data_IF_071930297131
#
_entry.id   IF_071930297131
#
_cell.length_a   1.000
_cell.length_b   1.000
_cell.length_c   1.000
_cell.angle_alpha   90.00
_cell.angle_beta   90.00
_cell.angle_gamma   90.00
#
_symmetry.space_group_name_H-M   'P 1'
#
loop_
_entity.id
_entity.type
_entity.pdbx_description
1 polymer ?
#
# COMPACT_ATOMS: atom_id res chain seq x y z
N UNK A 1 -9.32 -7.86 -10.29
CA UNK A 1 -8.33 -8.62 -9.17
C UNK A 1 -8.64 -9.24 -8.35
N UNK A 2 -8.21 -10.53 -7.74
CA UNK A 2 -8.65 -11.13 -6.70
C UNK A 2 -8.00 -10.32 -5.24
N UNK A 3 -8.49 -10.79 -4.11
CA UNK A 3 -7.79 -9.84 -2.88
C UNK A 3 -6.55 -10.15 -2.73
N UNK A 4 -5.94 -11.36 -2.98
CA UNK A 4 -4.76 -12.09 -2.91
C UNK A 4 -3.82 -11.80 -4.02
N UNK A 5 -4.14 -11.45 -5.02
CA UNK A 5 -3.53 -10.70 -6.18
C UNK A 5 -3.01 -9.13 -5.65
N UNK A 6 -4.06 -8.45 -5.04
CA UNK A 6 -3.99 -6.86 -4.32
C UNK A 6 -2.70 -7.12 -3.88
N UNK A 7 -3.20 -7.67 -2.63
CA UNK A 7 -1.98 -7.68 -1.43
C UNK A 7 -0.58 -7.97 -2.16
N UNK A 8 -0.95 -9.32 -2.90
CA UNK A 8 0.48 -9.44 -3.58
C UNK A 8 1.31 -8.32 -4.41
N UNK A 9 0.67 -7.74 -5.22
CA UNK A 9 0.76 -6.58 -6.14
C UNK A 9 1.40 -4.87 -4.68
N UNK A 10 0.57 -4.94 -3.60
CA UNK A 10 1.03 -3.94 -2.66
C UNK A 10 2.20 -4.23 -2.43
N UNK A 11 2.21 -5.49 -1.86
CA UNK A 11 3.39 -6.21 -0.97
C UNK A 11 4.63 -5.75 -1.58
N UNK A 12 4.95 -6.05 -3.17
CA UNK A 12 5.46 -5.69 -3.89
C UNK A 12 6.35 -4.62 -3.82
N UNK A 13 5.41 -3.86 -4.51
CA UNK A 13 5.63 -2.16 -4.68
C UNK A 13 6.02 -1.46 -2.90
N UNK A 14 5.61 -2.02 -1.75
CA UNK A 14 6.42 -2.05 -0.80
C UNK A 14 7.87 -2.04 -0.31
N UNK A 15 8.06 -3.22 -0.97
CA UNK A 15 9.44 -4.37 -1.06
C UNK A 15 10.17 -3.44 -1.81
N UNK A 16 9.51 -2.71 -2.72
CA UNK A 16 10.69 -1.85 -3.65
C UNK A 16 11.13 -0.77 -3.28
N UNK A 17 10.29 -0.24 -1.86
CA UNK A 17 10.50 0.88 -1.20
C UNK A 17 11.13 1.03 0.18
N UNK A 18 11.03 -0.48 0.49
CA UNK A 18 12.15 -0.68 1.88
C UNK A 18 12.65 -2.39 1.46
N UNK A 19 13.24 -2.43 0.74
CA UNK A 19 13.80 -3.91 0.54
C UNK A 19 14.47 -4.46 1.83
N UNK A 20 15.06 -3.79 2.57
CA UNK A 20 15.51 -4.80 3.93
C UNK A 20 14.51 -5.31 5.13
N UNK A 21 12.83 -5.16 4.41
CA UNK A 21 12.11 -5.90 5.46
C UNK A 21 11.83 -7.21 4.78
N UNK A 22 11.94 -7.74 5.97
CA UNK A 22 11.87 -9.46 5.66
C UNK A 22 9.96 -9.57 5.79
N UNK A 23 9.62 -9.99 4.64
CA UNK A 23 8.34 -9.88 4.46
C UNK A 23 7.53 -11.19 5.34
N UNK A 24 8.12 -11.97 5.32
CA UNK A 24 7.53 -12.87 6.71
C UNK A 24 7.43 -12.28 7.98
N UNK A 25 7.90 -11.08 8.83
CA UNK A 25 8.15 -10.67 9.42
C UNK A 25 7.22 -9.60 10.04
N UNK A 26 6.68 -9.31 8.57
CA UNK A 26 5.67 -8.03 8.25
C UNK A 26 4.44 -8.51 9.03
N UNK A 27 4.08 -7.26 9.72
CA UNK A 27 2.48 -7.57 10.72
C UNK A 27 1.91 -7.00 9.34
N UNK A 28 0.37 -7.75 8.95
CA UNK A 28 -0.41 -6.88 8.29
C UNK A 28 -1.37 -6.09 9.17
N UNK A 29 -1.96 -5.83 10.26
CA UNK A 29 -2.59 -4.70 10.79
C UNK A 29 -2.10 -4.09 11.29
N UNK A 30 -0.47 -4.15 11.79
CA UNK A 30 0.78 -2.88 12.31
C UNK A 30 0.66 -1.88 11.44
N UNK A 31 0.87 -0.47 11.89
CA UNK A 31 1.13 0.50 11.20
C UNK A 31 3.02 0.38 10.98
N UNK A 32 3.01 0.73 9.86
CA UNK A 32 4.83 0.44 9.01
C UNK A 32 5.44 1.31 9.55
N UNK A 33 4.88 2.26 10.57
CA UNK A 33 5.81 3.45 11.12
C UNK A 33 6.02 2.55 12.93
N UNK A 34 5.18 1.62 13.32
CA UNK A 34 5.35 1.40 14.37
C UNK A 34 6.44 -0.35 14.31
N UNK A 35 6.82 -0.62 12.97
CA UNK A 35 7.82 -2.03 12.64
C UNK A 35 8.95 -1.36 11.73
N UNK A 36 9.07 -0.63 11.38
CA UNK A 36 10.04 0.17 10.62
C UNK A 36 10.34 1.53 10.51
N UNK A 37 11.41 1.85 10.13
CA UNK A 37 11.91 3.09 10.03
C UNK A 37 10.97 3.80 8.87
N UNK A 38 9.69 3.93 8.59
CA UNK A 38 9.03 4.32 7.77
C UNK A 38 8.17 5.82 7.89
N UNK A 39 8.69 6.81 7.61
CA UNK A 39 8.95 7.98 7.37
C UNK A 39 7.40 8.57 6.09
N UNK A 40 7.33 9.97 6.52
CA UNK A 40 6.61 10.83 4.98
C UNK A 40 7.30 10.49 3.82
N UNK A 41 8.47 10.63 3.70
CA UNK A 41 8.51 10.31 2.27
C UNK A 41 8.74 9.10 1.56
N UNK A 42 8.79 7.61 2.61
CA UNK A 42 8.22 6.68 2.30
C UNK A 42 7.12 6.53 2.00
N UNK A 43 6.21 7.19 2.43
CA UNK A 43 4.75 7.27 2.64
C UNK A 43 4.43 7.71 1.15
N UNK A 44 5.04 8.99 1.54
CA UNK A 44 4.71 9.26 -0.38
C UNK A 44 5.77 8.26 -1.24
N UNK A 45 6.93 7.99 -1.65
CA UNK A 45 6.91 7.10 -2.41
C UNK A 45 6.32 5.77 -2.58
N UNK A 46 5.73 5.35 -1.70
CA UNK A 46 4.59 4.18 -1.64
C UNK A 46 3.64 4.29 -2.21
N UNK A 47 2.73 5.74 -2.18
CA UNK A 47 1.37 6.49 -2.94
C UNK A 47 2.03 6.43 -4.51
N UNK A 48 3.33 7.08 -4.74
CA UNK A 48 3.33 6.95 -6.09
C UNK A 48 3.63 5.54 -6.78
N UNK A 49 4.14 4.44 -5.90
CA UNK A 49 4.66 3.09 -6.50
C UNK A 49 2.96 2.67 -6.62
N UNK A 50 1.73 2.96 -5.61
CA UNK A 50 0.59 2.43 -5.99
C UNK A 50 -0.07 2.87 -7.20
N UNK A 51 -0.13 3.87 -6.97
CA UNK A 51 -0.47 5.14 -8.81
C UNK A 51 0.12 4.50 -9.72
N UNK A 52 1.46 4.19 -9.92
CA UNK A 52 1.48 3.84 -10.88
C UNK A 52 1.49 2.04 -11.23
N UNK A 53 1.49 1.33 -10.17
CA UNK A 53 0.98 -0.12 -10.25
C UNK A 53 -0.30 -0.51 -10.44
N UNK A 54 -1.28 0.02 -9.89
CA UNK A 54 -2.65 0.31 -10.19
C UNK A 54 -3.42 1.18 -10.70
N UNK A 55 -2.65 2.31 -11.34
CA UNK A 55 -3.50 3.16 -12.66
C UNK A 55 -4.73 3.99 -11.46
N UNK A 56 -4.32 4.54 -9.56
CA UNK A 56 -5.31 4.71 -9.61
C UNK A 56 -4.89 6.19 -8.51
N UNK A 57 -5.78 7.37 -8.30
CA UNK A 57 -5.11 8.13 -7.86
C UNK A 57 -5.13 8.28 -6.60
N UNK A 58 -4.10 8.71 -5.88
CA UNK A 58 -4.20 9.01 -4.32
C UNK A 58 -4.25 10.20 -3.68
N UNK A 59 -4.57 10.89 -3.49
CA UNK A 59 -4.07 12.59 -2.90
C UNK A 59 -3.97 12.47 -1.32
N UNK A 60 -3.01 13.19 -1.37
CA UNK A 60 -2.13 13.58 -0.30
C UNK A 60 -3.13 13.29 1.46
N UNK A 61 -4.33 13.72 1.06
CA UNK A 61 -5.45 13.79 2.28
C UNK A 61 -5.88 12.25 2.62
N UNK A 62 -5.38 10.88 1.66
CA UNK A 62 -5.83 9.66 1.80
C UNK A 62 -4.75 8.90 2.45
N UNK A 63 -3.08 9.58 2.92
CA UNK A 63 -1.93 8.98 3.04
C UNK A 63 -2.10 8.43 4.00
N UNK A 64 -3.28 8.45 5.28
CA UNK A 64 -3.27 7.71 6.45
C UNK A 64 -4.18 6.67 5.95
N UNK A 65 -4.38 6.08 4.98
CA UNK A 65 -5.11 4.70 4.54
C UNK A 65 -4.15 3.85 4.44
N UNK A 66 -3.08 4.40 3.67
CA UNK A 66 -1.75 3.54 3.57
C UNK A 66 -0.69 3.27 4.84
N UNK A 67 -1.42 3.28 5.89
CA UNK A 67 -0.60 3.44 7.50
C UNK A 67 -0.07 1.72 7.41
N UNK A 68 -0.97 0.78 6.88
CA UNK A 68 -0.93 -0.41 7.37
C UNK A 68 -0.71 -1.48 6.02
N UNK A 69 0.21 -2.85 5.75
CA UNK A 69 -0.53 -3.34 4.72
C UNK A 69 -2.03 -4.03 4.84
N UNK A 70 -2.76 -4.50 6.12
CA UNK A 70 -3.92 -4.58 5.51
C UNK A 70 -5.00 -3.19 5.27
N UNK A 71 -4.55 -2.02 5.87
CA UNK A 71 -5.63 -0.85 5.07
C UNK A 71 -5.09 -0.81 3.90
N UNK A 72 -3.50 -0.45 3.45
CA UNK A 72 -3.37 -0.48 2.47
C UNK A 72 -4.33 -1.41 0.88
N UNK A 73 -4.08 -2.86 1.21
CA UNK A 73 -5.06 -3.60 0.30
C UNK A 73 -6.40 -3.12 0.43
N UNK A 74 -7.11 -2.92 1.51
CA UNK A 74 -8.26 -2.61 1.40
C UNK A 74 -8.59 -1.60 0.89
N UNK A 75 -7.95 -0.48 0.73
CA UNK A 75 -8.24 1.00 0.14
C UNK A 75 -7.71 0.58 -1.44
N UNK A 76 -6.69 0.27 -1.38
CA UNK A 76 -6.57 -0.16 -3.55
C UNK A 76 -8.00 -1.39 -3.95
N UNK A 77 -8.42 -2.25 -2.94
CA UNK A 77 -9.17 -2.89 -3.26
C UNK A 77 -11.07 -1.83 -3.44
N UNK A 78 -11.32 -1.18 -2.43
CA UNK A 78 -11.82 0.32 -3.04
C UNK A 78 -11.96 0.41 -3.98
N UNK A 79 -10.56 1.02 -4.11
CA UNK A 79 -10.38 1.87 -5.06
C UNK A 79 -10.81 1.31 -7.05
N UNK A 80 -10.64 0.05 -6.91
CA UNK A 80 -10.48 -0.38 -8.41
C UNK A 80 -11.49 -0.97 -8.06
N UNK A 81 -12.71 -1.36 -7.23
CA UNK A 81 -14.15 -1.57 -7.35
C UNK A 81 -14.60 -0.59 -8.10
N UNK A 82 -14.64 0.74 -7.06
CA UNK A 82 -15.05 2.02 -7.56
C UNK A 82 -14.54 2.62 -9.32
N UNK A 83 -13.73 2.30 -9.52
CA UNK A 83 -13.20 2.36 -10.75
C UNK A 83 -14.51 1.75 -11.97
N UNK A 84 -14.51 0.31 -11.62
CA UNK A 84 -15.45 -0.42 -12.32
C UNK A 84 -16.71 0.15 -12.43
N UNK A 85 -17.41 0.13 -11.50
CA UNK A 85 -18.63 0.78 -11.37
C UNK A 85 -18.59 2.10 -12.45
N UNK A 86 -17.61 2.92 -12.38
CA UNK A 86 -18.15 4.28 -13.64
C UNK A 86 -17.95 4.31 -15.12
#
# INVERSE_FOLDING_TARGET
MSSAEIEQRVLEVFLDIAPDVDPQRLQREVPFRDQFDFDSMDTLNFAIGLHKAFAIDIPETQYRELASLGQTVAFVARRIEARRDS
#
